data_IF_535016579917
#
_entry.id   IF_535016579917
#
_cell.length_a   1.000
_cell.length_b   1.000
_cell.length_c   1.000
_cell.angle_alpha   90.00
_cell.angle_beta   90.00
_cell.angle_gamma   90.00
#
_symmetry.space_group_name_H-M   'P 1'
#
loop_
_entity.id
_entity.type
_entity.pdbx_description
1 polymer ?
#
# COMPACT_ATOMS: atom_id res chain seq x y z
N UNK A 1 28.51 -7.76 -36.56
CA UNK A 1 26.91 -7.09 -36.32
C UNK A 1 25.97 -8.04 -36.15
N UNK A 2 25.62 -9.33 -36.14
CA UNK A 2 24.71 -10.63 -35.27
C UNK A 2 24.84 -10.26 -33.77
N UNK A 3 26.18 -10.03 -33.35
CA UNK A 3 26.19 -10.28 -31.41
C UNK A 3 26.10 -8.92 -30.98
N UNK A 4 26.19 -7.67 -31.94
CA UNK A 4 25.77 -6.76 -31.44
C UNK A 4 23.77 -6.93 -31.21
N UNK A 5 23.53 -7.29 -32.38
CA UNK A 5 21.83 -7.55 -32.45
C UNK A 5 21.53 -8.18 -31.20
N UNK A 6 21.98 -9.45 -31.09
CA UNK A 6 21.62 -9.96 -29.63
C UNK A 6 22.01 -9.67 -28.45
N UNK A 7 22.89 -8.69 -28.12
CA UNK A 7 22.86 -7.90 -26.81
C UNK A 7 21.77 -6.48 -27.37
N UNK A 8 21.77 -6.28 -28.10
CA UNK A 8 20.58 -5.18 -27.95
C UNK A 8 19.13 -5.55 -27.53
N UNK A 9 18.78 -6.64 -28.29
CA UNK A 9 17.65 -7.61 -27.99
C UNK A 9 17.28 -8.09 -26.46
N UNK A 10 18.69 -8.38 -25.93
CA UNK A 10 19.06 -9.04 -24.40
C UNK A 10 18.88 -7.71 -23.79
N UNK A 11 19.52 -6.51 -24.00
CA UNK A 11 19.26 -5.43 -23.09
C UNK A 11 17.56 -4.93 -23.46
N UNK A 12 17.31 -4.73 -24.26
CA UNK A 12 15.61 -4.59 -24.52
C UNK A 12 14.70 -5.32 -23.57
N UNK A 13 15.15 -6.56 -24.16
CA UNK A 13 14.18 -7.49 -23.20
C UNK A 13 14.32 -7.14 -21.43
N UNK A 14 15.50 -7.05 -20.88
CA UNK A 14 15.76 -6.52 -19.68
C UNK A 14 15.00 -5.80 -19.54
N UNK A 15 15.06 -4.73 -20.24
CA UNK A 15 14.71 -3.28 -19.54
C UNK A 15 12.74 -3.37 -19.44
N UNK A 16 12.29 -4.21 -20.38
CA UNK A 16 10.70 -4.73 -19.97
C UNK A 16 10.55 -5.24 -18.77
N UNK A 17 11.60 -5.69 -18.33
CA UNK A 17 11.24 -6.81 -17.35
C UNK A 17 11.48 -5.73 -15.70
N UNK A 18 12.11 -4.58 -16.00
CA UNK A 18 12.05 -3.68 -14.81
C UNK A 18 10.72 -2.58 -14.39
N UNK A 19 9.68 -2.73 -14.65
CA UNK A 19 8.69 -2.01 -14.60
C UNK A 19 7.45 -2.89 -13.61
N UNK A 20 7.42 -3.66 -12.75
CA UNK A 20 6.44 -4.08 -12.10
C UNK A 20 6.78 -3.23 -11.22
N UNK A 21 6.20 -2.14 -11.04
CA UNK A 21 5.72 -1.08 -9.65
C UNK A 21 5.15 -1.96 -9.09
N UNK A 22 4.98 -3.17 -7.79
CA UNK A 22 4.11 -3.68 -6.95
C UNK A 22 3.31 -2.50 -5.92
N UNK A 23 1.90 -2.68 -6.17
CA UNK A 23 1.22 -1.31 -5.15
C UNK A 23 1.23 -1.73 -4.16
N UNK A 24 1.53 -1.20 -3.02
CA UNK A 24 1.75 -1.53 -1.91
C UNK A 24 0.20 -2.18 -1.47
N UNK A 25 -0.25 -2.95 -0.05
CA UNK A 25 -1.63 -3.62 0.02
C UNK A 25 -1.53 -4.02 1.36
N UNK A 26 -2.78 -3.49 1.99
CA UNK A 26 -2.80 -3.77 3.66
C UNK A 26 -3.99 -4.91 3.56
N UNK A 27 -3.74 -6.02 4.02
CA UNK A 27 -4.92 -6.86 4.67
C UNK A 27 -5.95 -6.28 5.37
N UNK A 28 -7.47 -6.89 5.45
CA UNK A 28 -8.09 -6.74 6.50
C UNK A 28 -7.62 -6.44 8.18
N UNK A 29 -6.71 -7.43 8.29
CA UNK A 29 -5.61 -7.82 9.41
C UNK A 29 -4.85 -6.82 9.60
N UNK A 30 -4.00 -6.06 8.98
CA UNK A 30 -3.35 -5.40 8.87
C UNK A 30 -3.83 -3.67 8.84
N UNK A 31 -5.57 -3.27 8.62
CA UNK A 31 -6.25 -2.54 8.70
C UNK A 31 -6.50 -2.46 10.16
N UNK A 32 -6.98 -3.49 10.71
CA UNK A 32 -7.56 -3.86 12.10
C UNK A 32 -6.10 -2.87 13.03
N UNK A 33 -5.03 -3.72 12.53
CA UNK A 33 -3.99 -3.69 13.38
C UNK A 33 -3.46 -2.42 13.55
N UNK A 34 -3.84 -1.24 12.53
CA UNK A 34 -3.42 -0.18 12.25
C UNK A 34 -4.56 0.85 12.77
N UNK A 35 -5.96 0.45 12.67
CA UNK A 35 -6.33 1.42 13.77
C UNK A 35 -6.76 1.33 15.35
N UNK A 36 -6.00 -0.07 15.77
CA UNK A 36 -5.06 -0.24 16.94
C UNK A 36 -4.02 0.69 17.58
N UNK A 37 -3.00 0.75 16.37
CA UNK A 37 -1.88 1.30 16.87
C UNK A 37 -2.26 3.20 16.71
N UNK A 38 -3.26 3.96 15.60
CA UNK A 38 -3.58 4.75 15.93
C UNK A 38 -4.60 5.73 16.87
N UNK A 39 -5.32 4.47 17.46
CA UNK A 39 -5.78 4.51 18.99
C UNK A 39 -5.17 4.99 19.76
N UNK A 40 -4.19 3.89 20.66
CA UNK A 40 -3.43 4.24 21.38
C UNK A 40 -2.06 5.02 21.20
N UNK A 41 -1.64 5.43 19.92
CA UNK A 41 -1.05 6.17 20.28
C UNK A 41 -1.28 8.12 19.89
N UNK A 42 -2.54 7.95 19.24
CA UNK A 42 -3.66 9.14 19.36
C UNK A 42 -4.02 9.72 21.19
N UNK A 43 -4.27 8.42 22.27
CA UNK A 43 -4.42 8.60 23.94
C UNK A 43 -3.35 8.97 24.44
N UNK A 44 -2.43 8.51 23.74
CA UNK A 44 -0.73 9.03 24.32
C UNK A 44 -0.29 10.62 23.95
N UNK A 45 -0.22 10.99 23.22
CA UNK A 45 0.35 12.00 22.48
C UNK A 45 -0.55 13.24 22.26
N UNK A 46 -2.13 12.90 22.38
CA UNK A 46 -2.97 13.95 21.94
C UNK A 46 -3.24 14.01 20.93
N UNK A 47 -2.81 13.25 20.13
CA UNK A 47 -2.51 13.81 18.28
C UNK A 47 -2.91 12.65 17.33
N UNK A 48 -3.62 12.94 16.29
CA UNK A 48 -3.52 11.88 15.61
C UNK A 48 -1.96 11.74 14.71
N UNK A 49 -1.65 10.24 14.60
CA UNK A 49 -0.37 10.28 14.06
C UNK A 49 -0.38 10.45 12.24
N UNK A 50 0.41 11.03 11.74
CA UNK A 50 0.57 11.39 9.91
C UNK A 50 0.48 10.10 9.08
N UNK A 51 1.18 9.00 9.97
CA UNK A 51 1.43 7.66 9.27
C UNK A 51 1.53 6.11 10.85
N UNK A 52 1.27 5.19 10.51
CA UNK A 52 1.91 4.09 10.69
C UNK A 52 2.19 3.04 10.60
N UNK A 53 3.00 2.44 11.18
CA UNK A 53 3.86 1.14 11.20
C UNK A 53 3.06 0.13 11.51
N UNK A 54 3.13 -0.99 10.19
CA UNK A 54 1.94 -1.96 11.05
C UNK A 54 2.34 -3.59 9.82
N UNK A 55 3.50 -4.40 10.56
CA UNK A 55 3.70 -5.04 9.57
C UNK A 55 4.89 -5.16 9.22
N UNK A 56 6.00 -3.68 9.33
CA UNK A 56 6.72 -3.75 8.37
C UNK A 56 6.08 -2.70 7.28
N UNK A 57 5.02 -2.41 7.31
CA UNK A 57 4.23 -1.37 6.03
C UNK A 57 4.20 -0.21 6.95
N UNK A 58 4.40 1.37 6.34
CA UNK A 58 4.54 1.99 6.66
C UNK A 58 2.75 2.80 5.58
N UNK A 59 1.68 2.68 6.47
CA UNK A 59 0.67 3.87 5.92
C UNK A 59 0.08 4.73 6.81
N UNK A 60 0.20 5.76 5.66
CA UNK A 60 0.17 7.36 5.84
C UNK A 60 -1.80 7.13 6.73
N UNK A 61 -1.93 8.20 7.38
CA UNK A 61 -3.50 8.35 7.47
C UNK A 61 -4.62 8.53 6.44
N UNK A 62 -4.05 8.84 5.51
CA UNK A 62 -4.79 8.69 4.23
C UNK A 62 -5.12 7.73 3.53
N UNK A 63 -4.05 6.73 3.20
CA UNK A 63 -4.29 5.42 3.12
C UNK A 63 -4.73 4.63 3.69
N UNK A 64 -4.48 4.44 5.04
CA UNK A 64 -5.60 3.99 5.94
C UNK A 64 -7.42 4.00 5.77
N UNK A 65 -7.62 5.78 5.82
CA UNK A 65 -9.13 5.95 5.60
C UNK A 65 -8.75 5.14 4.61
N UNK A 66 -8.82 5.47 3.08
CA UNK A 66 -9.08 4.14 1.93
C UNK A 66 -9.39 3.42 2.67
N UNK A 67 -8.56 2.53 3.06
CA UNK A 67 -8.28 0.89 3.46
C UNK A 67 -9.30 0.58 4.36
N UNK A 68 -9.73 1.38 5.49
CA UNK A 68 -10.78 1.16 6.03
C UNK A 68 -12.05 0.97 5.56
N UNK A 69 -12.32 2.69 4.74
CA UNK A 69 -13.23 2.81 4.15
C UNK A 69 -13.83 1.63 2.65
N UNK A 70 -12.59 0.59 2.20
CA UNK A 70 -12.73 -0.11 1.37
C UNK A 70 -13.25 -1.84 1.92
N UNK A 71 -12.48 -1.72 3.17
CA UNK A 71 -12.49 -2.82 3.68
C UNK A 71 -13.87 -3.03 4.66
N UNK A 72 -14.54 -1.35 5.09
CA UNK A 72 -16.36 -1.80 4.71
C UNK A 72 -16.87 -1.90 4.34
N UNK A 73 -17.01 -1.88 3.13
CA UNK A 73 -17.29 -2.26 1.95
C UNK A 73 -17.79 -3.82 1.72
N UNK A 74 -16.26 -3.64 1.39
CA UNK A 74 -15.49 -5.14 0.96
C UNK A 74 -16.63 -6.02 2.56
N UNK A 75 -16.55 -6.03 3.69
CA UNK A 75 -17.24 -6.66 4.72
C UNK A 75 -18.63 -6.55 4.33
N UNK A 76 -19.19 -5.92 4.03
CA UNK A 76 -20.33 -5.56 3.80
C UNK A 76 -21.11 -6.64 2.49
N UNK A 77 -19.94 -7.13 1.92
CA UNK A 77 -19.93 -7.91 0.70
C UNK A 77 -19.41 -9.21 0.59
N UNK A 78 -19.28 -9.34 2.50
CA UNK A 78 -18.60 -10.52 2.68
C UNK A 78 -17.15 -10.86 2.49
N UNK A 79 -16.13 -10.36 2.25
CA UNK A 79 -15.20 -10.34 1.68
C UNK A 79 -14.40 -9.68 2.52
N UNK A 80 -13.13 -10.58 2.70
CA UNK A 80 -11.69 -9.95 3.60
C UNK A 80 -10.64 -9.86 2.07
N UNK A 81 -10.70 -8.41 1.71
CA UNK A 81 -9.86 -8.91 0.52
C UNK A 81 -8.83 -7.58 1.06
N UNK A 82 -7.48 -7.86 0.67
CA UNK A 82 -6.32 -6.61 0.56
C UNK A 82 -6.81 -5.36 -0.29
N UNK A 83 -6.25 -4.12 0.19
CA UNK A 83 -6.69 -2.96 -0.31
C UNK A 83 -5.43 -2.78 -0.83
N UNK A 84 -5.12 -1.77 -2.29
CA UNK A 84 -4.14 -1.47 -2.74
C UNK A 84 -4.16 -0.15 -1.76
N UNK A 85 -3.07 0.15 -1.51
CA UNK A 85 -2.50 1.48 -1.10
C UNK A 85 -1.65 2.13 -2.10
N UNK A 86 -1.80 3.65 -2.05
CA UNK A 86 -1.33 3.98 -3.59
C UNK A 86 -1.05 5.49 -3.04
N UNK A 87 -0.43 5.83 -2.02
CA UNK A 87 0.43 7.26 -1.27
C UNK A 87 -0.96 8.49 -1.10
N UNK A 88 -2.31 7.84 -1.30
CA UNK A 88 -3.70 8.81 -1.42
C UNK A 88 -3.02 10.15 -0.73
N UNK A 89 -2.96 10.95 -1.44
CA UNK A 89 -3.00 12.24 -0.94
C UNK A 89 -4.36 13.09 -0.66
N UNK A 90 -4.88 13.76 0.32
CA UNK A 90 -6.04 14.66 0.21
C UNK A 90 -5.71 15.65 -1.30
N UNK A 91 -7.38 16.12 -1.65
CA UNK A 91 -7.23 17.02 -2.30
C UNK A 91 -6.40 18.47 -2.11
N UNK A 92 -5.41 19.21 -2.73
CA UNK A 92 -4.79 20.35 -2.47
C UNK A 92 -5.53 21.29 -1.80
#
# INVERSE_FOLDING_TARGET
MKKALYLSVFLALALVLINSVSAAQVSYDEVSNASKVIADQASKTGKIPSQVTVNSKNVTLDDYLYAATTTTINLNSNQKKSVNTNNYKPAP
#
